data_IF_667059776524
#
_entry.id   IF_667059776524
#
_cell.length_a   1.000
_cell.length_b   1.000
_cell.length_c   1.000
_cell.angle_alpha   90.00
_cell.angle_beta   90.00
_cell.angle_gamma   90.00
#
_symmetry.space_group_name_H-M   'P 1'
#
loop_
_entity.id
_entity.type
_entity.pdbx_description
1 polymer ?
#
# COMPACT_ATOMS: atom_id res chain seq x y z
N UNK A 1 21.27 -13.63 13.79
CA UNK A 1 19.73 -13.71 13.47
C UNK A 1 19.47 -14.23 12.01
N UNK A 2 18.07 -15.52 11.88
CA UNK A 2 18.44 -16.18 10.49
C UNK A 2 16.25 -15.64 10.29
N UNK A 3 16.01 -15.22 9.21
CA UNK A 3 14.54 -14.31 8.58
C UNK A 3 14.36 -15.22 7.74
N UNK A 4 13.30 -16.04 7.09
CA UNK A 4 12.75 -16.34 6.16
C UNK A 4 11.11 -15.73 6.17
N UNK A 5 11.26 -14.43 5.03
CA UNK A 5 9.92 -14.05 4.23
C UNK A 5 9.27 -14.79 3.60
N UNK A 6 7.92 -14.73 4.00
CA UNK A 6 6.58 -14.95 3.21
C UNK A 6 5.70 -14.16 2.16
N UNK A 7 5.81 -14.26 1.16
CA UNK A 7 5.24 -13.07 0.04
C UNK A 7 4.24 -13.65 -0.80
N UNK A 8 3.45 -13.49 -0.83
CA UNK A 8 2.29 -13.97 -1.49
C UNK A 8 2.38 -13.46 -3.25
N UNK A 9 1.91 -13.44 -3.96
CA UNK A 9 1.82 -12.86 -5.37
C UNK A 9 0.87 -11.53 -5.47
N UNK A 10 2.44 -10.01 -5.62
CA UNK A 10 1.98 -8.56 -4.98
C UNK A 10 2.73 -8.13 -6.40
N UNK A 11 1.57 -6.90 -6.34
CA UNK A 11 2.19 -6.15 -7.47
C UNK A 11 1.84 -4.77 -7.40
N UNK A 12 1.84 -4.50 -5.93
CA UNK A 12 1.93 -3.34 -5.60
C UNK A 12 2.71 -2.61 -3.77
N UNK A 13 2.16 -2.16 -3.12
CA UNK A 13 2.74 -1.77 -1.37
C UNK A 13 3.34 -2.96 -1.02
N UNK A 14 2.87 -3.99 -0.82
CA UNK A 14 3.31 -5.21 0.03
C UNK A 14 4.40 -5.55 -0.19
N UNK A 15 4.77 -5.64 -1.65
CA UNK A 15 6.09 -6.06 -2.38
C UNK A 15 7.22 -5.04 -2.54
N UNK A 16 6.64 -3.72 -2.78
CA UNK A 16 7.70 -2.94 -2.37
C UNK A 16 8.10 -2.53 -0.85
N UNK A 17 6.99 -2.54 0.31
CA UNK A 17 7.69 -3.05 1.19
C UNK A 17 8.78 -4.24 1.98
N UNK A 18 8.42 -5.01 1.25
CA UNK A 18 8.78 -6.03 1.61
C UNK A 18 10.40 -5.89 1.26
N UNK A 19 10.68 -5.63 -0.21
CA UNK A 19 11.60 -5.50 -0.94
C UNK A 19 12.63 -4.69 0.04
N UNK A 20 12.08 -3.22 0.15
CA UNK A 20 12.73 -2.08 1.01
C UNK A 20 13.13 -2.87 2.75
N UNK A 21 12.31 -3.71 3.40
CA UNK A 21 12.28 -4.01 4.46
C UNK A 21 13.73 -5.57 4.65
N UNK A 22 13.56 -5.91 3.65
CA UNK A 22 14.55 -6.76 3.49
C UNK A 22 15.71 -6.29 3.07
N UNK A 23 16.11 -5.52 2.75
CA UNK A 23 17.37 -5.02 2.07
C UNK A 23 18.23 -4.31 3.47
N UNK A 24 16.67 -3.21 3.93
CA UNK A 24 17.02 -2.30 5.39
C UNK A 24 17.95 -3.80 6.68
N UNK A 25 16.92 -4.74 6.66
CA UNK A 25 17.63 -5.89 7.34
C UNK A 25 18.68 -6.43 7.25
N UNK A 26 18.96 -7.16 6.05
CA UNK A 26 20.20 -7.38 5.93
C UNK A 26 21.96 -6.74 6.09
N UNK A 27 21.43 -5.20 5.90
CA UNK A 27 22.22 -3.74 5.97
C UNK A 27 22.61 -4.06 7.81
N UNK A 28 21.78 -4.16 8.08
CA UNK A 28 21.87 -4.68 9.54
C UNK A 28 22.68 -6.09 9.76
N UNK A 29 22.93 -6.84 8.98
CA UNK A 29 23.47 -8.21 9.71
C UNK A 29 22.11 -9.31 9.73
N UNK A 30 21.49 -9.09 9.29
CA UNK A 30 20.26 -10.10 9.41
C UNK A 30 20.17 -10.89 8.17
N UNK A 31 20.17 -12.43 8.37
CA UNK A 31 20.41 -13.25 7.26
C UNK A 31 18.82 -12.95 6.76
N UNK A 32 18.44 -12.72 5.32
CA UNK A 32 16.93 -12.57 5.24
C UNK A 32 16.80 -13.66 3.98
N UNK A 33 16.09 -14.57 3.81
CA UNK A 33 15.39 -15.51 2.57
C UNK A 33 14.11 -14.89 2.53
N UNK A 34 13.76 -14.46 0.61
CA UNK A 34 12.52 -14.05 0.74
C UNK A 34 12.17 -15.55 -0.09
N UNK A 35 10.81 -16.33 -0.06
CA UNK A 35 10.29 -16.93 -0.82
C UNK A 35 8.82 -16.68 -0.87
N UNK A 36 8.77 -16.36 -2.44
CA UNK A 36 7.25 -15.63 -3.20
C UNK A 36 7.52 -16.15 -4.73
N UNK A 37 6.41 -15.70 -5.09
CA UNK A 37 5.87 -16.16 -6.50
C UNK A 37 6.75 -15.48 -7.43
N UNK A 38 6.92 -16.53 -8.71
CA UNK A 38 8.23 -15.66 -9.38
C UNK A 38 7.66 -14.22 -10.03
N UNK A 39 6.39 -14.19 -10.60
CA UNK A 39 5.83 -12.67 -11.13
C UNK A 39 5.83 -11.41 -9.98
N UNK A 40 6.25 -11.85 -8.23
CA UNK A 40 6.69 -11.15 -7.20
C UNK A 40 7.93 -10.46 -7.50
N UNK A 41 8.98 -11.55 -7.75
CA UNK A 41 10.35 -11.78 -7.82
C UNK A 41 10.84 -10.86 -9.07
N UNK A 42 9.99 -10.86 -10.32
CA UNK A 42 10.63 -10.21 -11.63
C UNK A 42 10.04 -8.91 -11.43
N UNK A 43 9.06 -8.54 -10.71
CA UNK A 43 8.69 -6.84 -10.42
C UNK A 43 10.02 -6.41 -9.18
N UNK A 44 9.94 -6.91 -8.30
CA UNK A 44 10.66 -5.83 -7.20
C UNK A 44 12.08 -6.99 -6.57
N UNK A 45 12.88 -5.92 -6.81
CA UNK A 45 14.37 -6.44 -6.46
C UNK A 45 14.14 -7.08 -4.52
N UNK A 46 14.11 -8.51 -4.36
CA UNK A 46 13.82 -8.78 -3.49
C UNK A 46 15.25 -9.12 -2.72
N UNK A 47 16.42 -9.60 -3.79
CA UNK A 47 17.69 -9.78 -3.44
C UNK A 47 17.55 -11.62 -3.22
N UNK A 48 18.48 -12.00 -1.86
CA UNK A 48 18.33 -13.76 -1.76
C UNK A 48 16.24 -14.00 -1.90
N UNK A 49 16.63 -14.70 -3.12
CA UNK A 49 14.73 -15.45 -3.60
C UNK A 49 14.69 -16.47 -3.53
N UNK A 50 13.59 -17.47 -3.46
CA UNK A 50 13.26 -19.02 -3.74
C UNK A 50 12.13 -18.44 -4.11
N UNK A 51 11.80 -19.12 -5.39
CA UNK A 51 10.98 -19.09 -5.96
C UNK A 51 10.33 -20.16 -6.30
N UNK A 52 8.85 -19.64 -5.11
CA UNK A 52 7.64 -20.93 -4.88
C UNK A 52 6.40 -20.38 -4.47
N UNK A 53 5.35 -21.21 -5.62
CA UNK A 53 4.23 -20.47 -4.82
C UNK A 53 3.02 -21.99 -5.60
N UNK A 54 2.07 -22.18 -4.41
CA UNK A 54 1.12 -23.21 -4.65
C UNK A 54 0.33 -22.90 -5.70
N UNK A 55 0.17 -23.92 -6.95
CA UNK A 55 -0.82 -23.79 -7.76
C UNK A 55 -0.05 -23.46 -9.20
N UNK A 56 1.53 -22.80 -8.88
CA UNK A 56 1.66 -22.03 -10.67
C UNK A 56 2.48 -23.39 -10.94
N UNK A 57 2.66 -24.58 -10.93
CA UNK A 57 3.49 -25.41 -11.14
C UNK A 57 2.33 -26.82 -11.23
N UNK A 58 1.21 -27.08 -10.77
CA UNK A 58 0.50 -28.04 -10.21
C UNK A 58 0.41 -28.63 -9.08
N UNK A 59 -0.29 -29.70 -8.46
CA UNK A 59 -0.50 -29.99 -7.31
C UNK A 59 0.82 -30.64 -6.59
N UNK A 60 1.35 -31.86 -7.40
CA UNK A 60 2.51 -32.77 -6.94
C UNK A 60 3.43 -31.52 -6.53
N UNK A 61 4.00 -31.03 -7.95
CA UNK A 61 5.42 -29.74 -7.51
C UNK A 61 4.88 -28.86 -6.17
N UNK A 62 3.84 -28.34 -5.92
CA UNK A 62 3.78 -27.61 -4.72
C UNK A 62 3.46 -28.18 -3.65
N UNK A 63 3.15 -29.93 -3.83
CA UNK A 63 3.51 -30.33 -2.35
C UNK A 63 5.47 -30.78 -2.41
N UNK A 64 6.22 -30.63 -3.24
CA UNK A 64 7.75 -31.24 -3.49
C UNK A 64 7.95 -29.75 -2.71
N UNK A 65 7.76 -28.75 -3.39
CA UNK A 65 7.99 -27.45 -3.04
C UNK A 65 7.66 -27.06 -1.55
N UNK A 66 6.59 -27.70 -0.86
CA UNK A 66 6.50 -27.15 0.69
C UNK A 66 7.20 -27.51 1.30
N UNK A 67 8.33 -28.67 0.83
CA UNK A 67 8.87 -29.23 1.59
C UNK A 67 10.29 -28.14 1.56
N UNK A 68 10.59 -27.45 0.38
CA UNK A 68 11.05 -26.62 0.81
C UNK A 68 11.15 -25.20 1.37
N UNK A 69 9.90 -24.56 1.39
CA UNK A 69 9.27 -23.83 3.10
C UNK A 69 9.81 -24.13 4.18
N UNK A 70 9.61 -25.29 4.24
CA UNK A 70 9.61 -26.33 6.01
C UNK A 70 11.04 -26.44 5.80
N UNK A 71 12.06 -27.13 5.37
CA UNK A 71 13.22 -26.84 5.63
C UNK A 71 14.07 -25.47 5.56
N UNK A 72 13.77 -24.45 5.18
CA UNK A 72 13.76 -23.01 5.00
C UNK A 72 13.48 -22.43 6.89
N UNK A 73 12.44 -22.77 6.83
CA UNK A 73 11.69 -22.56 8.27
C UNK A 73 12.51 -23.73 9.71
N UNK A 74 13.00 -24.60 9.07
CA UNK A 74 13.95 -25.11 9.97
C UNK A 74 15.05 -24.78 10.38
N UNK A 75 16.04 -24.41 9.35
CA UNK A 75 17.00 -23.15 9.78
C UNK A 75 16.92 -22.01 9.94
N UNK A 76 15.40 -21.01 10.14
CA UNK A 76 15.38 -20.27 10.68
C UNK A 76 14.92 -20.26 12.05
N UNK A 77 15.24 -18.60 12.83
CA UNK A 77 14.78 -18.43 14.08
C UNK A 77 13.29 -17.88 13.90
N UNK A 78 13.18 -17.01 12.93
CA UNK A 78 11.45 -16.71 12.17
C UNK A 78 11.04 -16.67 11.26
N UNK A 79 9.79 -17.16 10.93
CA UNK A 79 9.16 -17.02 9.96
C UNK A 79 8.47 -15.57 9.89
N UNK A 80 8.52 -15.16 9.13
CA UNK A 80 7.73 -13.51 8.90
C UNK A 80 7.16 -13.94 7.37
N UNK A 81 5.73 -13.82 7.58
CA UNK A 81 4.89 -13.66 6.70
C UNK A 81 3.49 -12.48 6.39
N UNK A 82 3.49 -11.93 4.97
CA UNK A 82 3.72 -11.03 4.70
C UNK A 82 2.27 -11.28 3.94
N UNK A 83 0.71 -11.07 4.41
CA UNK A 83 -0.54 -10.74 3.60
C UNK A 83 -1.42 -12.16 3.63
N UNK A 84 -2.53 -12.39 3.51
CA UNK A 84 -2.90 -13.82 4.11
C UNK A 84 -2.62 -14.84 3.32
N UNK A 85 -2.07 -15.01 2.05
CA UNK A 85 -1.54 -16.20 1.74
C UNK A 85 -0.44 -16.87 2.04
N UNK A 86 0.27 -15.40 2.28
CA UNK A 86 1.81 -16.41 2.64
C UNK A 86 1.59 -16.62 4.25
N UNK A 87 0.77 -16.25 4.85
CA UNK A 87 0.62 -16.37 6.25
C UNK A 87 -0.07 -17.89 6.54
N UNK A 88 -1.09 -18.60 5.82
CA UNK A 88 -1.18 -19.49 5.77
C UNK A 88 -0.33 -20.60 5.56
N UNK A 89 0.52 -20.52 4.48
CA UNK A 89 1.73 -21.12 4.34
C UNK A 89 2.26 -21.02 5.40
N UNK A 90 3.26 -19.92 5.82
CA UNK A 90 3.81 -19.82 6.90
C UNK A 90 3.68 -20.61 8.29
N UNK A 91 2.37 -20.33 8.57
CA UNK A 91 1.36 -21.24 9.61
C UNK A 91 1.37 -22.65 9.03
N UNK A 92 0.85 -22.79 8.25
CA UNK A 92 0.51 -24.66 7.48
C UNK A 92 2.65 -25.03 8.11
N UNK A 93 3.19 -24.95 7.50
CA UNK A 93 5.07 -25.19 7.16
C UNK A 93 5.63 -25.23 8.96
N UNK A 94 5.08 -23.99 9.89
CA UNK A 94 5.69 -24.05 11.25
C UNK A 94 4.96 -25.25 11.84
N UNK A 95 3.56 -25.31 11.92
CA UNK A 95 3.11 -26.39 12.61
C UNK A 95 3.32 -27.77 12.52
N UNK A 96 3.91 -27.92 10.91
CA UNK A 96 4.08 -29.26 10.57
C UNK A 96 5.78 -29.64 11.39
N UNK A 97 6.58 -28.75 11.64
CA UNK A 97 7.60 -29.06 12.60
C UNK A 97 7.90 -28.74 13.72
N UNK A 98 6.50 -28.57 14.49
CA UNK A 98 5.99 -28.85 15.29
C UNK A 98 5.70 -30.07 15.87
N UNK A 99 5.30 -31.11 15.08
CA UNK A 99 4.62 -31.98 15.37
C UNK A 99 6.24 -33.12 15.33
N UNK A 100 7.15 -32.70 15.25
CA UNK A 100 8.21 -33.57 14.69
C UNK A 100 8.98 -33.15 16.65
N UNK A 101 9.16 -34.18 17.38
CA UNK A 101 9.23 -34.11 18.24
C UNK A 101 10.45 -33.61 19.00
N UNK A 102 11.55 -33.34 18.31
CA UNK A 102 13.18 -32.60 18.54
C UNK A 102 13.59 -31.22 18.37
N UNK A 103 12.28 -30.98 17.38
CA UNK A 103 13.30 -29.64 16.91
C UNK A 103 12.20 -28.37 17.59
N UNK A 104 13.03 -27.18 18.15
CA UNK A 104 12.41 -25.75 18.24
C UNK A 104 11.71 -25.57 17.15
N UNK A 105 10.11 -25.50 17.29
CA UNK A 105 9.63 -24.57 16.00
C UNK A 105 10.29 -22.92 16.17
N UNK A 106 10.62 -22.19 14.69
CA UNK A 106 10.87 -21.06 14.39
C UNK A 106 9.59 -20.00 14.82
N UNK A 107 9.75 -19.01 15.29
CA UNK A 107 8.87 -18.24 15.71
C UNK A 107 7.73 -17.85 14.37
N UNK A 108 6.70 -17.32 14.48
CA UNK A 108 5.43 -17.30 13.37
C UNK A 108 5.17 -15.77 13.81
N UNK A 109 5.80 -14.68 12.74
CA UNK A 109 5.10 -13.58 13.26
C UNK A 109 4.37 -13.30 11.27
N UNK A 110 2.87 -12.75 11.75
CA UNK A 110 2.13 -12.36 10.43
C UNK A 110 1.95 -11.00 10.22
N UNK A 111 2.58 -10.17 9.01
CA UNK A 111 1.64 -8.77 9.17
C UNK A 111 0.99 -8.93 8.03
N UNK A 112 -0.60 -8.46 8.08
CA UNK A 112 -1.45 -7.91 7.49
C UNK A 112 -1.39 -6.38 6.84
N UNK A 113 -1.65 -7.15 5.81
CA UNK A 113 -1.60 -5.91 5.10
C UNK A 113 -2.72 -5.13 4.18
N UNK A 114 -4.49 -6.19 4.40
CA UNK A 114 -5.43 -5.93 3.91
C UNK A 114 -6.20 -6.50 4.46
N UNK A 115 -7.53 -6.44 4.22
CA UNK A 115 -8.50 -6.82 4.59
C UNK A 115 -9.64 -7.87 3.66
N UNK A 116 -10.00 -9.09 3.84
CA UNK A 116 -10.96 -9.34 3.37
C UNK A 116 -12.47 -8.76 3.17
N UNK A 117 -12.37 -7.96 1.91
CA UNK A 117 -13.60 -7.15 1.66
C UNK A 117 -15.37 -8.14 1.48
N UNK A 118 -15.82 -7.62 1.88
CA UNK A 118 -17.62 -8.06 1.78
C UNK A 118 -17.28 -8.56 -0.28
N UNK A 119 -18.37 -9.66 -0.18
CA UNK A 119 -18.63 -10.11 -1.51
C UNK A 119 -17.75 -11.05 -2.18
N UNK A 120 -16.25 -11.20 -1.43
CA UNK A 120 -15.58 -12.27 -2.07
C UNK A 120 -16.26 -13.27 -1.60
N UNK A 121 -16.29 -14.65 -2.82
CA UNK A 121 -16.60 -15.61 -2.58
C UNK A 121 -15.64 -16.49 -1.20
N UNK A 122 -16.47 -17.47 -0.40
CA UNK A 122 -16.02 -18.15 0.52
C UNK A 122 -15.77 -17.34 1.59
N UNK A 123 -15.95 -15.81 1.84
CA UNK A 123 -15.99 -15.08 3.02
C UNK A 123 -15.61 -15.96 4.44
N UNK A 124 -16.44 -16.59 4.71
CA UNK A 124 -16.62 -17.56 5.80
C UNK A 124 -15.07 -18.62 6.04
N UNK A 125 -14.61 -19.22 5.17
CA UNK A 125 -13.72 -19.97 5.41
C UNK A 125 -12.26 -18.95 4.71
N UNK A 126 -12.52 -18.05 5.01
CA UNK A 126 -11.41 -17.08 4.94
C UNK A 126 -11.11 -16.49 6.44
N UNK A 127 -12.49 -16.20 6.74
CA UNK A 127 -12.25 -15.65 8.06
C UNK A 127 -12.13 -16.92 9.19
N UNK A 128 -12.19 -17.87 8.68
CA UNK A 128 -12.01 -18.96 9.72
C UNK A 128 -10.53 -19.31 9.66
N UNK A 129 -9.72 -19.25 8.55
CA UNK A 129 -8.49 -19.46 8.06
C UNK A 129 -7.20 -18.14 8.48
N UNK A 130 -8.36 -16.90 8.85
CA UNK A 130 -7.11 -16.11 9.18
C UNK A 130 -7.66 -15.96 10.73
N UNK A 131 -8.68 -16.41 11.56
CA UNK A 131 -8.47 -17.02 12.88
C UNK A 131 -7.83 -17.69 13.63
N UNK A 132 -7.76 -18.94 12.83
CA UNK A 132 -6.44 -20.01 12.99
C UNK A 132 -5.01 -19.51 12.73
N UNK A 133 -4.31 -18.59 11.65
CA UNK A 133 -3.21 -18.25 11.87
C UNK A 133 -3.47 -17.00 12.96
N UNK A 134 -4.28 -16.52 13.30
CA UNK A 134 -4.21 -15.39 14.70
C UNK A 134 -3.77 -16.23 15.81
N UNK A 135 -4.38 -16.87 16.05
CA UNK A 135 -4.50 -18.04 17.30
C UNK A 135 -3.15 -18.87 17.54
N UNK A 136 -2.00 -19.20 16.36
CA UNK A 136 -1.00 -19.77 15.61
C UNK A 136 0.21 -18.78 15.75
N UNK A 137 0.29 -17.40 15.44
CA UNK A 137 1.43 -16.46 15.00
C UNK A 137 1.62 -16.04 16.91
N UNK A 138 3.09 -16.07 16.74
CA UNK A 138 3.82 -14.97 18.11
C UNK A 138 3.72 -14.11 18.12
N UNK A 139 3.21 -13.18 17.04
CA UNK A 139 3.23 -12.10 16.97
C UNK A 139 2.03 -12.21 15.54
N UNK A 140 1.17 -10.78 15.73
CA UNK A 140 0.86 -10.15 14.43
C UNK A 140 0.44 -9.11 14.45
N UNK A 141 1.12 -8.19 12.72
CA UNK A 141 0.85 -6.79 13.19
C UNK A 141 0.17 -6.53 11.80
N UNK A 142 -0.32 -5.88 11.97
CA UNK A 142 -1.50 -4.42 11.14
C UNK A 142 -0.88 -3.48 10.46
N UNK A 143 -0.60 -3.29 9.32
CA UNK A 143 -0.21 -1.81 8.80
C UNK A 143 -1.51 -0.47 9.19
N UNK A 144 -2.48 -1.17 9.61
CA UNK A 144 -3.56 0.00 10.08
C UNK A 144 -4.02 -0.24 11.41
N UNK A 145 -4.63 0.77 12.39
CA UNK A 145 -5.36 0.41 13.35
C UNK A 145 -6.31 -0.43 13.34
N UNK A 146 -7.34 -0.14 12.41
CA UNK A 146 -8.24 -1.46 12.29
C UNK A 146 -7.99 -3.04 11.94
N UNK A 147 -6.65 -3.05 11.09
CA UNK A 147 -6.13 -4.56 10.86
C UNK A 147 -5.37 -5.04 12.53
N UNK A 148 -5.29 -4.13 13.36
CA UNK A 148 -4.53 -4.34 14.29
C UNK A 148 -6.16 -4.79 15.82
N UNK A 149 -6.87 -4.10 15.02
CA UNK A 149 -8.15 -4.52 16.32
C UNK A 149 -8.42 -5.36 15.64
N UNK A 150 -8.52 -6.04 13.89
CA UNK A 150 -9.35 -7.52 13.48
C UNK A 150 -8.53 -8.55 14.14
N UNK A 151 -7.19 -8.48 13.95
CA UNK A 151 -6.05 -9.64 14.27
C UNK A 151 -6.36 -9.55 16.20
N UNK A 152 -6.89 -8.86 16.72
CA UNK A 152 -7.12 -8.88 18.21
C UNK A 152 -8.24 -9.75 18.51
N UNK A 153 -9.94 -9.51 17.86
CA UNK A 153 -10.36 -9.77 17.14
C UNK A 153 -10.91 -11.54 17.05
N UNK A 154 -9.70 -12.08 16.71
CA UNK A 154 -9.60 -13.05 15.57
C UNK A 154 -8.67 -13.79 16.40
N UNK A 155 -8.62 -13.49 17.79
CA UNK A 155 -7.79 -14.10 19.08
C UNK A 155 -6.38 -14.05 18.82
N UNK A 156 -5.50 -13.27 18.13
CA UNK A 156 -3.87 -12.94 18.11
C UNK A 156 -3.57 -12.83 19.94
N UNK A 157 -2.90 -13.69 20.38
CA UNK A 157 -2.07 -13.30 21.52
C UNK A 157 -1.44 -12.12 21.68
N UNK A 158 -0.93 -11.76 20.40
CA UNK A 158 -0.18 -10.32 20.73
C UNK A 158 -0.60 -9.39 19.48
N UNK A 159 -0.91 -8.70 19.49
CA UNK A 159 -1.13 -7.85 17.99
C UNK A 159 -0.56 -6.51 17.99
N UNK A 160 -0.10 -5.75 17.03
CA UNK A 160 0.74 -4.92 17.22
C UNK A 160 0.60 -3.74 15.88
N UNK A 161 0.76 -2.63 15.74
CA UNK A 161 0.68 -1.61 14.87
C UNK A 161 2.46 -1.75 14.11
N UNK A 162 2.43 -2.18 13.04
CA UNK A 162 3.33 -2.15 12.06
C UNK A 162 3.35 -0.94 11.18
N UNK A 163 3.64 0.12 11.05
CA UNK A 163 4.03 0.89 9.86
C UNK A 163 4.70 0.71 8.77
N UNK A 164 3.93 0.98 7.97
CA UNK A 164 4.62 0.57 6.57
C UNK A 164 5.26 2.38 5.61
N UNK A 165 6.49 2.37 5.74
CA UNK A 165 6.84 3.15 5.08
C UNK A 165 7.05 3.71 3.48
N UNK A 166 6.71 4.81 3.22
CA UNK A 166 6.95 4.98 1.10
C UNK A 166 8.96 5.21 1.60
N UNK A 167 9.36 4.28 0.70
CA UNK A 167 10.68 4.68 0.50
C UNK A 167 11.10 6.17 -0.37
N UNK A 168 9.85 6.77 -0.87
CA UNK A 168 10.17 8.11 -1.33
C UNK A 168 10.19 9.23 -0.72
N UNK A 169 9.17 9.08 0.60
CA UNK A 169 8.73 9.69 1.39
C UNK A 169 10.01 10.75 1.46
N UNK A 170 11.52 10.08 2.22
CA UNK A 170 12.46 11.21 2.62
C UNK A 170 13.31 11.87 1.38
N UNK A 171 13.22 11.27 -0.14
CA UNK A 171 13.77 11.99 -1.16
C UNK A 171 12.51 13.23 -1.41
N UNK A 172 11.14 12.87 -1.11
CA UNK A 172 10.59 14.02 -1.29
C UNK A 172 10.59 15.53 -0.33
N UNK A 173 11.12 15.04 0.77
CA UNK A 173 10.97 16.24 1.62
C UNK A 173 12.71 16.93 1.88
N UNK A 174 13.30 15.88 0.90
CA UNK A 174 14.65 17.22 0.55
C UNK A 174 14.06 18.36 -0.48
N UNK A 175 13.48 17.90 -1.11
CA UNK A 175 13.03 18.80 -2.26
C UNK A 175 12.09 19.85 -1.26
N UNK A 176 11.88 21.58 -1.67
CA UNK A 176 11.05 22.23 -1.14
C UNK A 176 9.59 22.03 -1.92
N UNK A 177 8.85 22.31 -1.27
CA UNK A 177 7.37 22.53 -1.36
C UNK A 177 7.21 23.12 -3.62
N UNK A 178 6.73 22.95 -4.35
CA UNK A 178 6.82 23.88 -5.43
C UNK A 178 5.90 24.88 -4.81
N UNK A 179 6.09 25.97 -5.72
CA UNK A 179 5.30 27.31 -6.00
C UNK A 179 4.80 27.50 -7.10
N UNK A 180 3.74 28.29 -7.39
CA UNK A 180 2.90 28.21 -8.46
C UNK A 180 4.13 28.29 -9.61
N UNK A 181 4.72 29.11 -10.24
CA UNK A 181 5.86 29.23 -11.33
C UNK A 181 6.51 27.56 -11.31
N UNK A 182 6.92 26.91 -10.38
CA UNK A 182 7.58 25.77 -10.98
C UNK A 182 6.55 24.54 -10.69
N UNK A 183 5.39 24.73 -10.36
CA UNK A 183 4.01 23.45 -10.62
C UNK A 183 3.92 23.80 -12.11
N UNK A 184 3.75 25.03 -12.25
CA UNK A 184 3.20 25.68 -14.10
C UNK A 184 4.57 24.89 -14.82
N UNK A 185 6.04 24.87 -14.64
CA UNK A 185 7.14 24.51 -15.54
C UNK A 185 7.35 23.17 -15.78
N UNK A 186 7.26 21.98 -14.55
CA UNK A 186 6.42 21.01 -14.00
C UNK A 186 5.35 20.33 -14.96
N UNK A 187 3.90 20.79 -14.97
CA UNK A 187 3.00 20.79 -15.85
C UNK A 187 3.14 21.01 -17.02
N UNK A 188 3.87 21.46 -17.49
CA UNK A 188 4.24 21.85 -19.10
C UNK A 188 5.28 20.18 -19.56
N UNK A 189 5.64 20.21 -18.97
CA UNK A 189 6.60 19.22 -19.20
C UNK A 189 6.04 17.62 -19.24
N UNK A 190 5.10 17.41 -18.08
CA UNK A 190 4.59 16.12 -17.67
C UNK A 190 3.78 16.28 -18.83
N UNK A 191 2.66 17.37 -18.85
CA UNK A 191 1.56 17.28 -20.36
C UNK A 191 2.14 16.63 -21.70
N UNK A 192 3.48 17.41 -21.75
CA UNK A 192 4.09 17.01 -23.33
C UNK A 192 4.75 15.33 -23.50
N UNK A 193 4.69 15.07 -22.07
CA UNK A 193 5.06 13.17 -22.34
C UNK A 193 3.71 12.71 -21.94
N UNK A 194 2.45 13.24 -22.03
CA UNK A 194 1.11 12.23 -22.25
C UNK A 194 0.56 12.37 -23.19
N UNK A 195 0.53 13.18 -24.18
CA UNK A 195 -0.51 13.80 -25.20
C UNK A 195 -1.87 14.91 -24.31
N UNK A 196 -1.33 15.64 -23.72
CA UNK A 196 -1.88 16.36 -22.70
C UNK A 196 -1.65 18.07 -23.39
N UNK A 197 -1.35 18.12 -24.51
CA UNK A 197 -1.11 19.85 -24.98
C UNK A 197 -1.94 20.77 -25.16
N UNK A 198 -3.02 20.03 -25.62
CA UNK A 198 -4.16 20.83 -25.67
C UNK A 198 -4.70 21.28 -24.50
N UNK A 199 -4.39 20.56 -23.08
CA UNK A 199 -5.09 21.16 -22.14
C UNK A 199 -4.45 22.27 -21.35
N UNK A 200 -5.26 23.30 -21.14
CA UNK A 200 -4.90 24.45 -20.72
C UNK A 200 -4.15 24.59 -19.37
N UNK A 201 -2.86 24.92 -19.00
CA UNK A 201 -2.13 24.86 -18.26
C UNK A 201 -2.13 25.79 -17.35
N UNK A 202 -2.65 26.70 -17.43
CA UNK A 202 -3.46 27.70 -15.89
C UNK A 202 -4.71 26.88 -15.37
N UNK A 203 -5.27 25.85 -15.73
CA UNK A 203 -6.14 24.98 -15.15
C UNK A 203 -5.32 24.48 -13.83
N UNK A 204 -6.21 24.15 -12.96
CA UNK A 204 -5.43 23.71 -11.67
C UNK A 204 -5.56 22.17 -12.00
N UNK A 205 -4.21 21.55 -10.99
CA UNK A 205 -3.89 20.07 -11.59
C UNK A 205 -4.58 19.32 -10.20
N UNK A 206 -5.32 18.19 -10.26
CA UNK A 206 -6.06 17.26 -9.54
C UNK A 206 -5.59 16.14 -10.22
N UNK A 207 -5.23 15.12 -9.09
CA UNK A 207 -4.13 14.03 -9.60
C UNK A 207 -4.26 12.17 -8.69
N UNK A 208 -4.71 11.65 -9.21
CA UNK A 208 -5.15 10.59 -8.55
C UNK A 208 -3.86 9.46 -9.15
N UNK A 209 -3.36 9.07 -7.64
CA UNK A 209 -2.32 7.97 -8.27
C UNK A 209 -2.39 6.56 -7.62
N UNK A 210 -3.18 5.32 -8.85
CA UNK A 210 -3.61 4.31 -8.22
C UNK A 210 -3.45 3.48 -8.92
N UNK A 211 -3.18 1.77 -8.89
CA UNK A 211 -3.86 0.45 -9.92
C UNK A 211 -5.49 1.05 -10.61
N UNK A 212 -5.86 0.81 -10.90
CA UNK A 212 -7.35 0.77 -11.48
C UNK A 212 -8.09 -0.70 -10.89
N UNK A 213 -8.62 -0.70 -9.96
CA UNK A 213 -9.30 -2.12 -9.52
C UNK A 213 -10.35 -1.97 -8.87
N UNK A 214 -11.42 -2.44 -8.58
CA UNK A 214 -12.95 -1.70 -7.84
C UNK A 214 -12.51 -1.25 -6.84
N UNK A 215 -11.23 -2.26 -5.39
CA UNK A 215 -11.07 -1.30 -4.60
C UNK A 215 -10.83 -0.05 -4.43
N UNK A 216 -10.21 0.64 -5.33
CA UNK A 216 -9.79 1.80 -5.37
C UNK A 216 -10.80 3.13 -5.96
N UNK A 217 -11.64 2.34 -6.57
CA UNK A 217 -13.08 3.00 -6.98
C UNK A 217 -12.95 4.22 -7.68
N UNK A 218 -12.40 4.03 -9.08
CA UNK A 218 -11.95 5.17 -9.64
C UNK A 218 -13.43 5.76 -10.16
N UNK A 219 -14.68 4.98 -10.65
CA UNK A 219 -16.04 4.74 -11.25
C UNK A 219 -16.38 6.19 -10.21
N UNK A 220 -16.81 6.57 -9.05
CA UNK A 220 -17.05 7.31 -8.17
C UNK A 220 -15.98 8.60 -8.34
N UNK A 221 -14.63 8.55 -8.85
CA UNK A 221 -13.91 9.51 -8.77
C UNK A 221 -14.46 10.15 -10.31
N UNK A 222 -14.95 9.31 -11.50
CA UNK A 222 -15.28 10.10 -12.49
C UNK A 222 -16.45 11.01 -12.15
N UNK A 223 -17.47 9.90 -11.52
CA UNK A 223 -18.49 10.84 -11.18
C UNK A 223 -18.70 12.05 -10.40
N UNK A 224 -17.72 12.37 -9.49
CA UNK A 224 -17.09 13.40 -8.55
C UNK A 224 -16.87 14.49 -9.37
N UNK A 225 -15.64 13.98 -10.23
CA UNK A 225 -14.56 14.84 -11.04
C UNK A 225 -16.01 15.63 -12.10
N UNK A 226 -17.07 15.04 -12.84
CA UNK A 226 -18.22 15.55 -13.50
C UNK A 226 -18.88 16.48 -12.55
N UNK A 227 -18.73 17.08 -11.26
CA UNK A 227 -19.82 17.53 -10.49
C UNK A 227 -19.10 18.40 -9.72
N UNK A 228 -18.02 18.93 -9.84
CA UNK A 228 -17.04 20.06 -9.84
C UNK A 228 -17.20 21.12 -10.33
N UNK A 229 -17.51 22.21 -9.51
CA UNK A 229 -17.80 23.60 -10.00
C UNK A 229 -16.08 24.62 -10.69
N UNK A 230 -15.46 23.89 -9.60
CA UNK A 230 -13.90 25.07 -9.94
C UNK A 230 -13.51 24.11 -11.62
N UNK A 231 -13.20 24.79 -12.51
CA UNK A 231 -12.46 24.07 -13.40
C UNK A 231 -10.90 23.94 -13.48
N UNK A 232 -11.11 22.31 -13.85
CA UNK A 232 -9.47 21.66 -13.58
C UNK A 232 -9.38 20.70 -14.42
N UNK A 233 -8.24 19.96 -14.16
CA UNK A 233 -7.75 18.95 -15.01
C UNK A 233 -7.11 17.80 -14.07
N UNK A 234 -8.26 16.59 -14.14
CA UNK A 234 -8.07 15.48 -13.26
C UNK A 234 -7.34 14.50 -14.37
N UNK A 235 -5.74 14.05 -13.71
CA UNK A 235 -4.96 12.94 -14.39
C UNK A 235 -5.27 11.66 -13.27
N UNK A 236 -5.05 10.69 -13.45
CA UNK A 236 -5.24 9.49 -13.03
C UNK A 236 -4.05 8.92 -13.89
N UNK A 237 -3.06 8.62 -12.66
CA UNK A 237 -1.87 7.46 -13.23
C UNK A 237 -2.50 6.45 -12.30
N UNK A 238 -2.00 5.47 -13.42
CA UNK A 238 -2.31 3.58 -13.26
C UNK A 238 -2.48 2.53 -14.15
N UNK A 239 -2.67 1.65 -14.02
CA UNK A 239 -3.18 0.96 -14.77
C UNK A 239 -3.82 -0.31 -14.35
N UNK A 240 -4.75 -0.86 -15.15
CA UNK A 240 -6.06 -1.57 -14.93
C UNK A 240 -6.71 -2.60 -15.98
N UNK A 241 -7.74 -3.28 -15.86
CA UNK A 241 -8.09 -4.06 -16.48
C UNK A 241 -8.50 -3.24 -17.91
N UNK A 242 -7.88 -3.66 -19.23
CA UNK A 242 -8.37 -3.12 -20.08
C UNK A 242 -10.12 -2.95 -20.59
N UNK A 243 -10.93 -3.59 -20.40
CA UNK A 243 -12.34 -3.50 -20.11
C UNK A 243 -12.90 -2.56 -19.34
N UNK A 244 -12.40 -2.50 -18.10
CA UNK A 244 -12.39 -1.56 -16.51
C UNK A 244 -12.02 0.03 -17.36
N UNK A 245 -10.88 0.15 -17.95
CA UNK A 245 -9.96 1.31 -18.30
C UNK A 245 -10.71 2.01 -19.68
N UNK A 246 -11.56 1.02 -20.11
CA UNK A 246 -12.52 1.28 -21.33
C UNK A 246 -13.61 1.76 -21.00
N UNK A 247 -14.29 1.37 -19.91
CA UNK A 247 -15.47 1.68 -19.61
C UNK A 247 -15.44 2.37 -18.81
N UNK A 248 -14.57 3.13 -17.84
CA UNK A 248 -13.72 4.20 -17.58
C UNK A 248 -13.72 5.50 -18.33
N UNK A 249 -13.32 5.63 -19.33
CA UNK A 249 -13.17 6.47 -20.65
C UNK A 249 -14.38 6.91 -21.32
N UNK A 250 -15.18 5.88 -21.86
CA UNK A 250 -16.13 6.05 -21.70
C UNK A 250 -17.53 6.73 -20.79
N UNK A 251 -17.05 6.26 -20.09
CA UNK A 251 -18.37 7.02 -18.76
C UNK A 251 -17.52 8.40 -18.39
N UNK A 252 -16.65 8.99 -18.71
CA UNK A 252 -15.53 10.51 -18.33
C UNK A 252 -16.18 11.45 -19.48
N UNK A 253 -16.13 10.13 -20.74
CA UNK A 253 -16.75 11.08 -22.02
C UNK A 253 -18.42 11.39 -22.04
N UNK A 254 -19.02 10.61 -21.43
CA UNK A 254 -20.17 10.50 -21.48
C UNK A 254 -21.08 11.40 -20.38
N UNK A 255 -20.27 11.84 -19.46
CA UNK A 255 -20.04 13.43 -18.07
C UNK A 255 -19.38 14.20 -18.16
N UNK A 256 -18.69 14.20 -19.72
CA UNK A 256 -18.03 15.49 -19.78
C UNK A 256 -16.92 15.87 -18.68
N UNK A 257 -16.89 14.51 -18.00
CA UNK A 257 -15.86 14.68 -16.46
C UNK A 257 -13.74 15.24 -16.96
N UNK A 258 -13.50 16.24 -16.32
CA UNK A 258 -12.45 16.73 -16.77
C UNK A 258 -11.16 15.49 -16.62
N UNK A 259 -11.77 13.95 -16.92
CA UNK A 259 -10.64 13.23 -15.95
C UNK A 259 -9.70 12.53 -17.27
N UNK A 260 -8.37 12.69 -17.21
CA UNK A 260 -7.57 11.95 -18.33
C UNK A 260 -7.02 10.54 -17.55
N UNK A 261 -6.79 9.64 -18.30
CA UNK A 261 -6.59 8.32 -17.64
C UNK A 261 -4.84 7.83 -18.79
N UNK A 262 -3.51 8.53 -17.75
CA UNK A 262 -2.48 8.75 -18.33
C UNK A 262 -1.86 7.41 -18.52
N UNK A 263 -2.34 5.77 -17.90
CA UNK A 263 -1.67 4.94 -17.76
C UNK A 263 -0.80 5.08 -16.30
N UNK A 264 0.48 4.06 -16.72
CA UNK A 264 1.67 3.88 -15.54
C UNK A 264 2.41 5.09 -15.94
N UNK A 265 2.73 5.57 -15.01
CA UNK A 265 3.98 6.53 -15.47
C UNK A 265 5.58 6.32 -14.43
N UNK A 266 7.00 6.55 -14.84
CA UNK A 266 8.03 6.44 -14.49
C UNK A 266 8.07 7.63 -12.80
N UNK A 267 7.59 8.67 -13.13
CA UNK A 267 7.98 10.02 -12.83
C UNK A 267 6.55 10.25 -11.76
N UNK A 268 5.83 9.83 -10.43
CA UNK A 268 4.71 10.14 -9.97
C UNK A 268 4.88 11.40 -9.06
N UNK A 269 6.08 11.16 -8.51
CA UNK A 269 6.83 12.29 -8.08
C UNK A 269 6.67 13.47 -8.33
N UNK A 270 6.65 13.69 -9.61
CA UNK A 270 6.53 15.20 -9.93
C UNK A 270 4.72 15.58 -10.87
N UNK A 271 4.24 14.74 -10.23
CA UNK A 271 2.77 14.65 -10.55
C UNK A 271 2.06 14.96 -9.37
N UNK A 272 2.89 14.57 -8.20
CA UNK A 272 2.71 14.79 -7.06
C UNK A 272 2.92 16.52 -6.93
N UNK A 273 4.09 16.71 -7.28
CA UNK A 273 4.74 17.99 -6.77
C UNK A 273 3.90 19.78 -8.01
N UNK A 274 3.15 18.92 -9.05
CA UNK A 274 2.82 19.33 -10.00
C UNK A 274 1.23 19.82 -9.24
N UNK A 275 0.60 19.29 -9.02
CA UNK A 275 -0.80 19.18 -8.17
C UNK A 275 -0.90 20.24 -7.13
N UNK A 276 -2.25 20.77 -7.57
CA UNK A 276 -2.81 21.29 -6.53
C UNK A 276 -3.25 20.41 -5.19
N UNK A 277 -4.26 19.33 -5.79
CA UNK A 277 -4.70 18.10 -4.46
C UNK A 277 -4.55 17.03 -5.11
N UNK A 278 -4.04 16.15 -4.77
CA UNK A 278 -4.64 14.90 -4.61
C UNK A 278 -5.85 14.17 -3.99
N UNK A 279 -5.97 13.00 -5.21
CA UNK A 279 -7.56 12.73 -4.58
C UNK A 279 -7.47 10.73 -4.00
N UNK A 280 -8.15 10.32 -3.39
CA UNK A 280 -7.87 8.81 -3.35
C UNK A 280 -9.20 8.90 -2.71
N UNK A 281 -10.26 8.09 -3.51
CA UNK A 281 -11.42 7.59 -3.07
C UNK A 281 -11.94 6.18 -2.98
N UNK A 282 -10.59 5.48 -2.73
CA UNK A 282 -10.70 4.18 -2.22
C UNK A 282 -11.76 3.66 -1.36
N UNK A 283 -12.48 2.75 -1.51
CA UNK A 283 -13.20 1.83 -0.40
C UNK A 283 -12.21 1.01 1.02
N UNK A 284 -11.02 0.83 0.55
CA UNK A 284 -10.29 0.58 1.86
C UNK A 284 -8.46 0.25 1.37
N UNK A 285 -7.98 1.12 2.21
CA UNK A 285 -6.42 1.11 2.34
C UNK A 285 -6.06 0.60 3.88
N UNK A 286 -4.84 0.36 3.70
CA UNK A 286 -4.16 0.20 5.05
C UNK A 286 -3.37 1.24 5.30
N UNK A 287 -1.69 1.23 4.84
CA UNK A 287 -1.54 2.60 4.72
C UNK A 287 -0.84 2.89 2.81
N UNK A 288 -1.73 3.97 2.70
CA UNK A 288 -1.18 4.16 1.45
C UNK A 288 -0.19 5.06 1.09
N UNK A 289 0.76 4.37 0.38
CA UNK A 289 2.56 4.87 0.35
C UNK A 289 1.95 6.31 -0.15
N UNK A 290 1.16 6.05 -1.52
CA UNK A 290 1.17 7.33 -2.08
C UNK A 290 0.24 8.72 -1.34
N UNK A 291 -0.12 8.43 -0.59
CA UNK A 291 -1.02 9.50 0.41
C UNK A 291 0.81 10.13 1.23
N UNK A 292 1.39 9.15 1.53
CA UNK A 292 2.74 9.69 2.52
C UNK A 292 3.39 10.56 1.51
N UNK A 293 3.49 9.95 0.12
CA UNK A 293 4.52 10.79 -1.12
C UNK A 293 3.92 11.82 -1.39
N UNK A 294 2.38 12.07 -1.32
CA UNK A 294 1.74 13.23 -1.69
C UNK A 294 1.61 14.46 -0.56
N UNK A 295 1.57 13.82 0.93
CA UNK A 295 1.91 14.82 1.64
C UNK A 295 3.43 15.54 2.00
N UNK A 296 4.11 14.57 1.63
CA UNK A 296 5.50 14.68 1.39
C UNK A 296 6.30 15.91 0.66
N UNK A 297 5.27 16.08 -0.71
CA UNK A 297 5.37 16.64 -1.90
C UNK A 297 4.96 18.31 -1.58
N UNK A 298 4.41 17.76 -0.23
CA UNK A 298 3.78 19.46 0.26
C UNK A 298 1.76 19.41 -0.79
N UNK A 299 1.73 18.61 -1.43
CA UNK A 299 0.22 18.13 -2.14
C UNK A 299 -0.78 18.03 -1.19
N UNK A 300 -1.85 18.84 -1.13
CA UNK A 300 -2.72 18.25 -0.08
C UNK A 300 -3.76 17.47 -0.59
N UNK A 301 -4.19 16.95 0.38
CA UNK A 301 -4.54 15.17 0.01
C UNK A 301 -6.49 15.51 0.52
N UNK A 302 -6.98 14.68 -0.24
CA UNK A 302 -8.55 14.53 -0.20
C UNK A 302 -8.87 13.13 -0.15
N UNK A 303 -9.15 12.44 0.89
CA UNK A 303 -9.66 10.67 0.77
C UNK A 303 -10.76 10.36 1.75
N UNK A 304 -10.86 9.06 1.17
CA UNK A 304 -12.45 8.23 1.68
C UNK A 304 -11.66 7.77 3.77
N UNK A 305 -13.17 8.09 4.02
CA UNK A 305 -12.42 8.23 5.68
C UNK A 305 -11.96 6.43 6.05
N UNK A 306 -11.43 5.68 5.40
CA UNK A 306 -11.51 4.43 5.41
C UNK A 306 -9.93 3.36 5.94
N UNK A 307 -10.17 2.49 6.82
CA UNK A 307 -9.18 1.77 7.00
C UNK A 307 -7.92 3.05 8.12
N UNK A 308 -6.72 2.65 7.54
CA UNK A 308 -5.09 3.70 7.95
C UNK A 308 -5.38 4.80 7.13
N UNK A 309 -6.19 4.98 6.22
CA UNK A 309 -6.07 6.80 5.80
C UNK A 309 -6.76 7.33 7.11
N UNK A 310 -7.86 6.98 8.01
CA UNK A 310 -8.22 8.28 8.94
C UNK A 310 -7.09 8.07 10.40
N UNK A 311 -6.28 7.33 10.43
CA UNK A 311 -4.72 7.66 11.32
C UNK A 311 -3.95 8.40 10.55
N UNK A 312 -3.70 7.85 9.11
CA UNK A 312 -2.60 9.13 8.77
C UNK A 312 -3.00 10.53 8.25
N UNK A 313 -4.27 10.82 8.05
CA UNK A 313 -5.18 12.12 7.49
C UNK A 313 -5.35 12.90 8.64
N UNK A 314 -5.37 12.26 10.03
CA UNK A 314 -6.23 12.90 10.54
C UNK A 314 -5.41 14.42 11.65
N UNK A 315 -6.22 15.65 10.80
CA UNK A 315 -6.22 16.77 10.95
C UNK A 315 -4.97 17.35 9.49
N UNK A 316 -4.95 16.47 8.83
CA UNK A 316 -3.56 16.82 7.92
C UNK A 316 -4.25 17.08 6.34
N UNK A 317 -5.13 16.34 6.05
CA UNK A 317 -5.96 16.12 4.78
C UNK A 317 -7.73 16.36 5.30
N UNK A 318 -8.20 16.13 3.78
CA UNK A 318 -10.12 15.92 4.01
C UNK A 318 -10.32 14.28 3.54
N UNK A 319 -10.92 14.60 5.04
CA UNK A 319 -11.71 12.84 5.05
C UNK A 319 -12.86 12.74 4.61
N UNK A 320 -13.26 12.06 3.79
CA UNK A 320 -15.08 12.29 3.18
C UNK A 320 -14.96 10.92 3.28
N UNK A 321 -16.61 11.00 3.13
CA UNK A 321 -17.54 9.14 3.49
C UNK A 321 -17.15 8.27 1.66
N UNK A 322 -17.15 6.91 2.24
CA UNK A 322 -16.44 6.34 0.90
C UNK A 322 -17.94 6.15 0.71
N UNK A 323 -17.64 5.82 -0.86
CA UNK A 323 -18.92 5.82 -2.06
C UNK A 323 -19.91 6.77 -2.42
N UNK A 324 -19.16 8.27 -1.88
CA UNK A 324 -19.98 9.67 -2.08
C UNK A 324 -19.13 10.68 -3.14
N UNK A 325 -20.02 10.27 -4.40
CA UNK A 325 -19.24 11.59 -5.21
C UNK A 325 -19.37 12.70 -5.38
N UNK A 326 -20.30 13.63 -4.57
CA UNK A 326 -20.77 14.37 -3.61
C UNK A 326 -19.54 15.39 -2.85
N UNK A 327 -19.82 14.11 -1.66
CA UNK A 327 -18.33 14.41 -0.61
C UNK A 327 -17.07 14.64 -1.42
N UNK A 328 -16.79 13.47 -2.09
CA UNK A 328 -15.75 13.89 -2.66
C UNK A 328 -15.26 15.27 -3.71
N UNK A 329 -16.52 15.97 -4.82
CA UNK A 329 -16.28 16.96 -5.49
C UNK A 329 -16.22 18.09 -4.26
N UNK A 330 -17.12 18.33 -3.43
CA UNK A 330 -17.23 19.17 -2.45
C UNK A 330 -15.70 19.30 -1.95
N UNK A 331 -15.46 18.30 -1.35
CA UNK A 331 -14.29 18.46 -0.89
C UNK A 331 -12.84 18.82 -1.55
N UNK A 332 -12.64 18.41 -2.88
CA UNK A 332 -12.02 18.89 -3.84
C UNK A 332 -12.18 20.18 -4.66
N UNK A 333 -13.53 21.08 -4.50
CA UNK A 333 -13.38 22.12 -4.86
C UNK A 333 -13.29 23.24 -3.94
N UNK A 334 -13.53 22.76 -2.27
CA UNK A 334 -12.81 23.69 -1.68
C UNK A 334 -11.41 24.11 -1.43
N UNK A 335 -10.71 22.92 -1.71
CA UNK A 335 -9.45 23.06 -1.97
C UNK A 335 -8.85 23.16 -2.83
N UNK A 336 -9.81 23.40 -4.40
CA UNK A 336 -9.45 24.07 -4.82
C UNK A 336 -9.54 25.97 -5.20
N UNK A 337 -10.62 26.16 -4.71
CA UNK A 337 -10.77 28.08 -4.60
C UNK A 337 -10.67 28.05 -3.61
N UNK A 338 -10.14 27.59 -2.13
CA UNK A 338 -9.43 28.24 -0.90
C UNK A 338 -7.99 27.99 -1.08
N UNK A 339 -7.13 28.45 -1.72
CA UNK A 339 -5.75 29.08 -1.54
C UNK A 339 -5.07 28.88 0.22
N UNK A 340 -6.00 29.34 1.30
CA UNK A 340 -5.75 29.31 2.95
C UNK A 340 -5.48 27.89 3.37
N UNK A 341 -6.47 27.64 2.78
CA UNK A 341 -6.95 26.41 2.97
C UNK A 341 -5.87 24.77 2.76
N UNK A 342 -5.85 25.22 1.39
CA UNK A 342 -4.35 24.18 0.41
C UNK A 342 -3.15 24.84 0.92
N UNK A 343 -3.12 25.97 1.40
CA UNK A 343 -1.55 26.33 1.88
C UNK A 343 -1.10 25.64 3.33
N UNK A 344 -2.53 25.37 3.89
CA UNK A 344 -2.15 24.52 5.60
C UNK A 344 -2.56 23.48 5.73
N UNK A 345 -3.51 22.92 4.65
CA UNK A 345 -3.32 21.12 4.76
C UNK A 345 -1.74 21.07 4.01
N UNK A 346 -1.04 21.80 2.96
CA UNK A 346 0.14 21.20 2.54
C UNK A 346 1.05 21.44 3.22
N UNK A 347 1.34 22.49 4.06
CA UNK A 347 2.40 22.53 5.55
C UNK A 347 2.09 21.41 6.57
N UNK A 348 0.99 21.55 7.07
CA UNK A 348 0.17 20.55 8.01
C UNK A 348 0.46 18.86 7.19
N UNK A 349 0.21 18.53 6.52
CA UNK A 349 1.00 16.90 5.68
C UNK A 349 1.99 16.87 5.59
N UNK A 350 3.19 17.56 5.04
CA UNK A 350 4.32 17.55 5.42
C UNK A 350 4.79 17.80 6.47
N UNK A 351 4.78 18.69 6.99
CA UNK A 351 4.95 18.32 8.73
C UNK A 351 4.83 17.00 9.44
N UNK A 352 3.63 15.98 9.03
CA UNK A 352 3.06 14.90 9.14
C UNK A 352 4.08 13.89 8.95
N UNK A 353 4.18 13.86 7.68
CA UNK A 353 5.38 13.01 6.61
C UNK A 353 6.58 12.98 6.91
N UNK A 354 7.14 14.28 7.77
CA UNK A 354 8.32 14.47 7.77
C UNK A 354 8.18 13.56 9.67
N UNK A 355 7.61 12.76 10.22
CA UNK A 355 7.33 12.02 11.27
C UNK A 355 7.00 10.93 11.16
N UNK A 356 6.93 10.27 9.74
CA UNK A 356 6.57 8.78 9.59
C UNK A 356 7.86 8.25 9.93
N UNK A 357 7.54 7.19 9.78
CA UNK A 357 8.99 6.29 10.33
C UNK A 357 9.49 6.23 8.88
N UNK A 358 11.33 6.32 8.58
CA UNK A 358 11.46 6.13 7.22
C UNK A 358 11.98 4.02 7.41
N UNK A 359 12.32 3.68 6.40
CA UNK A 359 13.00 2.00 6.13
C UNK A 359 14.40 1.61 7.04
N UNK A 360 14.76 2.89 7.53
CA UNK A 360 16.28 2.90 8.75
C UNK A 360 14.87 2.69 9.97
N UNK A 361 14.23 3.15 10.48
CA UNK A 361 13.51 3.38 11.87
C UNK A 361 12.54 1.95 11.82
N UNK A 362 11.91 1.61 10.78
CA UNK A 362 11.07 0.54 10.61
C UNK A 362 12.10 -0.81 10.84
N UNK A 363 12.88 -0.47 10.08
CA UNK A 363 14.38 -1.93 10.22
C UNK A 363 14.67 -2.28 11.74
N UNK A 364 14.77 -1.06 12.41
CA UNK A 364 14.84 -0.97 13.67
C UNK A 364 14.00 -1.42 14.67
N UNK A 365 12.77 -0.98 14.62
CA UNK A 365 11.62 -1.48 14.94
C UNK A 365 11.31 -3.08 15.10
N UNK A 366 11.10 -3.88 14.01
CA UNK A 366 11.64 -5.22 13.62
C UNK A 366 12.81 -5.49 14.10
N UNK A 367 14.04 -5.23 14.19
CA UNK A 367 14.91 -6.14 15.28
C UNK A 367 14.57 -6.49 16.11
N UNK A 368 13.38 -5.15 16.89
CA UNK A 368 13.57 -5.47 18.12
C UNK A 368 12.56 -6.44 18.40
N UNK A 369 11.67 -5.90 17.81
CA UNK A 369 10.05 -7.08 17.75
C UNK A 369 10.50 -8.60 17.71
N UNK A 370 11.48 -8.72 16.86
CA UNK A 370 12.27 -9.81 16.31
C UNK A 370 12.83 -10.52 17.62
N UNK A 371 13.58 -10.00 18.45
CA UNK A 371 14.71 -10.41 19.71
C UNK A 371 13.63 -10.21 20.43
N UNK A 372 12.31 -9.83 21.08
CA UNK A 372 11.67 -9.70 22.06
C UNK A 372 10.59 -11.56 21.26
N UNK A 373 10.43 -11.58 20.49
CA UNK A 373 9.57 -12.78 20.35
C UNK A 373 10.30 -13.84 20.33
N UNK A 374 11.42 -13.96 20.07
CA UNK A 374 12.98 -15.14 20.54
C UNK A 374 12.57 -15.34 21.72
N UNK A 375 12.89 -14.58 22.89
CA UNK A 375 12.87 -14.52 24.25
C UNK A 375 11.43 -15.09 24.85
N UNK A 376 10.22 -14.80 24.20
CA UNK A 376 9.08 -14.59 25.16
C UNK A 376 8.88 -16.44 24.52
N UNK A 377 8.35 -17.24 25.90
CA UNK A 377 8.20 -19.14 25.98
C UNK A 377 7.12 -18.99 25.35
#
# INVERSE_FOLDING_TARGET
MRVVMVVGRSTGGIGTHVAQLSADLRDRGTDVIVVTHPLTAERFDLGPVRLWWPGSAGWIRSLHDFRLLRRLALRSDIVHAHGHQGALLATLSTMSIALTRDRRRPKLIVSQHNVVLPGSGRQGLKRVAQRWVAHRADLVTGASSDLVKEASLFGAGRAELAEVPSPRVPELLEQPPADAPTRAQIRAALYSSVDLQEVDLALPLVVTISRIAPQKNVPVLVEAASRLHSPCTWVVLGDGDPDLLATLRARAQALSAPVHLVGVRSDPDQWLRAAEVFVLPSEWEARALVVQEAMAAGTPVVATDVGGLHDLLAGTGLLVVPGDPDAIAEATDRVLSDPGLRADLALRGREAASMLPNGRDTATWWLERYAETLVMT
#
